data_IF_606141262726
#
_entry.id   IF_606141262726
#
_cell.length_a   1.000
_cell.length_b   1.000
_cell.length_c   1.000
_cell.angle_alpha   90.00
_cell.angle_beta   90.00
_cell.angle_gamma   90.00
#
_symmetry.space_group_name_H-M   'P 1'
#
loop_
_entity.id
_entity.type
_entity.pdbx_description
1 polymer ?
#
# COMPACT_ATOMS: atom_id res chain seq x y z
N UNK A 1 -0.44 -18.67 -3.35
CA UNK A 1 1.06 -18.91 -2.25
C UNK A 1 1.12 -20.70 -2.72
N UNK A 2 0.87 -20.57 -4.18
CA UNK A 2 1.07 -21.91 -4.71
C UNK A 2 2.45 -21.94 -5.69
N UNK A 3 2.80 -20.91 -5.41
CA UNK A 3 4.55 -20.21 -6.41
C UNK A 3 5.76 -21.17 -5.76
N UNK A 4 5.64 -20.89 -4.30
CA UNK A 4 7.00 -20.48 -3.78
C UNK A 4 7.66 -22.36 -3.22
N UNK A 5 6.13 -22.94 -3.38
CA UNK A 5 6.74 -24.42 -3.47
C UNK A 5 7.08 -25.06 -2.14
N UNK A 6 6.66 -24.31 -0.38
CA UNK A 6 7.17 -24.72 0.77
C UNK A 6 8.72 -23.98 1.02
N UNK A 7 9.42 -22.72 0.04
CA UNK A 7 10.76 -22.50 0.05
C UNK A 7 10.37 -21.30 1.41
N UNK A 8 10.68 -20.89 2.09
CA UNK A 8 10.76 -19.34 2.68
C UNK A 8 11.59 -18.82 2.06
N UNK A 9 12.88 -18.63 1.63
CA UNK A 9 13.72 -18.44 1.18
C UNK A 9 13.23 -17.49 0.15
N UNK A 10 12.44 -18.23 -0.83
CA UNK A 10 11.95 -17.05 -1.99
C UNK A 10 10.47 -16.44 -1.87
N UNK A 11 10.26 -16.51 -0.40
CA UNK A 11 9.01 -15.29 -0.31
C UNK A 11 9.71 -13.81 -0.13
N UNK A 12 9.66 -13.14 -1.20
CA UNK A 12 10.07 -11.58 -1.52
C UNK A 12 8.85 -10.75 -1.86
N UNK A 13 8.88 -9.42 -1.55
CA UNK A 13 8.10 -8.36 -1.64
C UNK A 13 7.43 -8.49 -3.63
N UNK A 14 8.02 -9.19 -4.63
CA UNK A 14 7.27 -9.13 -5.47
C UNK A 14 6.52 -10.31 -5.87
N UNK A 15 6.94 -11.15 -5.21
CA UNK A 15 6.01 -12.73 -5.20
C UNK A 15 4.56 -12.61 -4.52
N UNK A 16 4.75 -11.87 -3.35
CA UNK A 16 3.42 -11.07 -2.61
C UNK A 16 2.76 -10.22 -3.67
N UNK A 17 3.34 -9.34 -4.03
CA UNK A 17 2.42 -8.12 -5.22
C UNK A 17 2.33 -8.92 -6.45
N UNK A 18 3.05 -10.03 -6.90
CA UNK A 18 2.07 -10.91 -8.23
C UNK A 18 1.57 -11.55 -7.90
N UNK A 19 1.83 -12.55 -6.70
CA UNK A 19 0.52 -13.30 -6.12
C UNK A 19 -0.97 -12.52 -5.25
N UNK A 20 -0.79 -11.65 -5.46
CA UNK A 20 -2.43 -10.78 -5.25
C UNK A 20 -2.82 -10.24 -6.22
N UNK A 21 -2.30 -9.83 -6.74
CA UNK A 21 -2.35 -9.20 -8.96
C UNK A 21 -3.34 -10.79 -9.39
N UNK A 22 -3.09 -11.93 -9.21
CA UNK A 22 -3.28 -13.27 -9.17
C UNK A 22 -4.19 -13.72 -8.04
N UNK A 23 -4.91 -12.62 -7.91
CA UNK A 23 -6.29 -13.28 -6.54
C UNK A 23 -5.75 -14.17 -5.62
N UNK A 24 -4.53 -14.01 -4.90
CA UNK A 24 -4.34 -15.01 -3.94
C UNK A 24 -4.75 -14.51 -2.80
N UNK A 25 -5.53 -14.78 -2.01
CA UNK A 25 -5.96 -14.35 -0.83
C UNK A 25 -5.34 -14.18 0.28
N UNK A 26 -4.15 -14.97 0.54
CA UNK A 26 -3.21 -14.65 1.36
C UNK A 26 -2.43 -13.53 1.01
N UNK A 27 -2.08 -13.24 0.10
CA UNK A 27 -1.03 -11.92 -0.55
C UNK A 27 -2.33 -10.95 -0.69
N UNK A 28 -3.06 -10.86 -1.14
CA UNK A 28 -4.10 -9.99 -1.03
C UNK A 28 -4.25 -9.35 0.64
N UNK A 29 -4.39 -10.13 1.46
CA UNK A 29 -4.33 -10.16 2.95
C UNK A 29 -3.55 -9.20 3.61
N UNK A 30 -2.21 -9.65 3.29
CA UNK A 30 -0.73 -8.90 3.67
C UNK A 30 -0.52 -7.77 2.86
N UNK A 31 -0.96 -7.44 1.34
CA UNK A 31 -1.21 -6.33 0.99
C UNK A 31 -1.68 -5.11 1.31
N UNK A 32 -2.94 -5.77 2.15
CA UNK A 32 -4.05 -4.83 2.10
C UNK A 32 -4.11 -4.72 4.00
N UNK A 33 -3.16 -5.09 4.76
CA UNK A 33 -2.49 -5.01 6.17
C UNK A 33 -1.19 -4.04 6.21
N UNK A 34 -0.29 -4.24 4.98
CA UNK A 34 0.96 -2.86 4.85
C UNK A 34 -0.14 -1.18 4.05
N UNK A 35 -0.94 -1.50 3.01
CA UNK A 35 -1.56 -0.49 2.85
C UNK A 35 -2.39 0.04 3.82
N UNK A 36 -3.02 -0.48 4.89
CA UNK A 36 -3.65 0.33 6.12
C UNK A 36 -2.43 1.17 7.05
N UNK A 37 -1.45 0.35 7.21
CA UNK A 37 -0.68 0.94 8.27
C UNK A 37 0.34 2.17 7.12
N UNK A 38 0.54 2.17 6.07
CA UNK A 38 1.15 3.23 4.95
C UNK A 38 -0.09 4.33 5.38
N UNK A 39 -1.20 3.86 4.90
CA UNK A 39 -2.37 4.90 4.90
C UNK A 39 -2.50 6.00 6.59
N UNK A 40 -2.41 5.16 7.31
CA UNK A 40 -2.13 5.34 8.88
C UNK A 40 -0.82 6.84 9.09
N UNK A 41 0.38 6.20 8.53
CA UNK A 41 1.54 7.17 8.61
C UNK A 41 1.63 8.72 7.52
N UNK A 42 0.93 7.89 6.62
CA UNK A 42 0.58 9.02 5.40
C UNK A 42 -0.60 10.07 5.93
N UNK A 43 -1.56 9.88 6.83
CA UNK A 43 -2.46 10.54 7.68
C UNK A 43 -1.55 11.76 8.57
N UNK A 44 -0.93 11.03 9.47
CA UNK A 44 -0.10 11.60 10.48
C UNK A 44 0.63 12.53 9.61
N UNK A 45 1.28 12.32 8.88
CA UNK A 45 2.11 13.43 8.52
C UNK A 45 1.36 14.42 7.56
N UNK A 46 0.19 14.19 7.34
CA UNK A 46 -0.65 15.71 6.46
C UNK A 46 -1.30 15.96 7.73
N UNK A 47 -1.06 15.44 8.81
CA UNK A 47 -1.31 16.19 10.57
C UNK A 47 -1.01 17.12 10.59
N UNK A 48 0.20 16.57 10.44
CA UNK A 48 1.79 17.45 11.53
C UNK A 48 2.32 18.30 10.51
N UNK A 49 2.41 19.09 8.88
CA UNK A 49 3.49 19.20 8.55
C UNK A 49 2.37 19.62 7.03
N UNK A 50 1.27 19.30 6.45
CA UNK A 50 0.15 19.33 5.42
C UNK A 50 1.10 19.53 4.02
N UNK A 51 1.73 18.12 3.65
CA UNK A 51 2.44 18.04 2.86
C UNK A 51 1.89 18.46 0.92
N UNK A 52 1.83 18.96 -0.09
CA UNK A 52 1.10 18.85 -1.35
C UNK A 52 1.61 17.82 -1.99
N UNK A 53 2.60 16.95 -1.74
CA UNK A 53 3.34 15.91 -2.35
C UNK A 53 3.42 15.17 -1.67
N UNK A 54 3.73 13.24 -1.59
CA UNK A 54 4.25 12.24 -1.32
C UNK A 54 4.53 11.73 -2.37
N UNK A 55 6.09 11.19 -2.26
CA UNK A 55 6.74 10.78 -3.17
C UNK A 55 6.66 8.82 -2.48
N UNK A 56 6.56 7.76 -2.93
CA UNK A 56 6.58 6.63 -2.75
C UNK A 56 7.98 5.93 -3.76
N UNK A 57 8.83 5.63 -2.74
CA UNK A 57 10.20 4.88 -3.46
C UNK A 57 10.84 3.81 -3.31
N UNK A 58 11.66 3.46 -3.32
CA UNK A 58 12.17 2.03 -3.55
C UNK A 58 11.89 0.79 -4.09
N UNK A 59 11.69 -0.42 -3.24
CA UNK A 59 11.35 -1.60 -3.74
C UNK A 59 9.84 -1.49 -3.92
N UNK A 60 9.19 -0.73 -3.28
CA UNK A 60 7.76 -0.51 -3.36
C UNK A 60 6.76 0.34 -4.85
N UNK A 61 7.98 0.69 -5.16
CA UNK A 61 7.68 1.77 -6.30
C UNK A 61 7.27 0.78 -7.72
N UNK A 62 8.12 -0.16 -7.72
CA UNK A 62 7.74 -1.53 -8.83
C UNK A 62 6.31 -1.85 -8.81
N UNK A 63 6.09 -2.05 -7.90
CA UNK A 63 4.51 -2.29 -7.55
C UNK A 63 3.14 -1.13 -7.98
N UNK A 64 3.85 -0.01 -8.60
CA UNK A 64 3.68 1.10 -9.38
C UNK A 64 2.11 1.60 -9.28
N UNK A 65 0.91 1.61 -10.01
CA UNK A 65 -0.81 1.97 -9.73
C UNK A 65 -1.13 1.04 -9.26
N UNK A 66 -1.03 -0.12 -9.34
CA UNK A 66 -1.59 -1.29 -8.18
C UNK A 66 -1.40 -0.42 -6.59
N UNK A 67 -0.37 -0.34 -6.09
CA UNK A 67 -0.16 -0.06 -4.58
C UNK A 67 -0.66 1.67 -4.45
N UNK A 68 -0.75 2.67 -5.44
CA UNK A 68 -1.05 3.96 -5.44
C UNK A 68 -2.30 4.15 -5.08
N UNK A 69 -3.00 3.19 -5.69
CA UNK A 69 -4.67 3.05 -6.03
C UNK A 69 -5.38 2.85 -4.57
N UNK A 70 -4.80 1.42 -4.32
CA UNK A 70 -4.69 0.84 -2.56
C UNK A 70 -4.36 1.89 -1.71
N UNK A 71 -3.40 2.83 -1.97
CA UNK A 71 -3.49 4.18 -0.62
C UNK A 71 -4.23 5.10 -0.56
N UNK A 72 -3.80 5.96 -2.07
CA UNK A 72 -5.22 6.41 -2.01
C UNK A 72 -6.65 6.27 -1.67
N UNK A 73 -7.43 5.16 -2.02
CA UNK A 73 -8.59 4.47 -0.90
C UNK A 73 -8.28 4.49 0.58
N UNK A 74 -7.09 3.55 0.61
CA UNK A 74 -7.09 3.92 2.44
C UNK A 74 -6.97 4.90 2.93
N UNK A 75 -6.22 6.12 2.50
CA UNK A 75 -6.04 7.46 2.84
C UNK A 75 -7.48 8.20 2.92
N UNK A 76 -8.48 7.53 1.79
CA UNK A 76 -9.59 8.76 1.51
C UNK A 76 -10.57 7.93 2.93
N UNK A 77 -10.56 6.79 3.25
CA UNK A 77 -11.38 6.05 4.41
C UNK A 77 -10.69 6.42 5.75
N UNK A 78 -9.72 7.09 6.08
CA UNK A 78 -9.52 7.69 7.03
C UNK A 78 -9.37 9.05 7.33
N UNK A 79 -9.91 9.98 6.20
CA UNK A 79 -9.83 11.51 6.52
C UNK A 79 -10.67 11.59 7.88
N UNK A 80 -10.63 12.72 8.75
CA UNK A 80 -11.28 13.18 9.78
C UNK A 80 -12.38 14.21 9.64
N UNK A 81 -12.34 14.44 8.09
CA UNK A 81 -13.75 15.27 7.61
C UNK A 81 -13.99 15.10 6.12
N UNK A 82 -14.74 15.37 5.43
CA UNK A 82 -15.43 15.27 4.26
C UNK A 82 -14.68 16.24 3.13
N UNK A 83 -14.34 16.04 2.02
CA UNK A 83 -13.14 17.14 1.18
C UNK A 83 -11.92 17.26 2.13
N UNK A 84 -11.39 17.17 2.61
CA UNK A 84 -10.27 16.64 3.12
C UNK A 84 -9.37 16.84 1.75
N UNK A 85 -8.07 17.63 1.69
CA UNK A 85 -7.71 17.71 0.69
C UNK A 85 -6.71 16.72 1.20
N UNK A 86 -5.78 15.80 1.00
CA UNK A 86 -4.64 15.11 1.46
C UNK A 86 -3.32 14.70 0.38
N UNK A 87 -3.45 15.79 -0.47
CA UNK A 87 -1.96 16.15 -1.09
C UNK A 87 -2.33 14.73 -2.27
N UNK A 88 -0.90 15.04 -3.05
CA UNK A 88 -0.95 13.82 -4.28
C UNK A 88 -0.09 13.00 -3.53
N UNK A 89 -0.72 11.66 -4.16
CA UNK A 89 0.58 10.77 -3.67
C UNK A 89 0.66 9.40 -5.17
#
# INVERSE_FOLDING_TARGET
MTEVKGNLNSIDGKVIFDQAKAGDKVACKVIGRMTNYLAIGIMNIISIIDPEVFVIGGGLSAAGEYLISMLREKVSQITYYKGMDVGKI
#
